data_IF_529354525172
#
_entry.id   IF_529354525172
#
_cell.length_a   1.000
_cell.length_b   1.000
_cell.length_c   1.000
_cell.angle_alpha   90.00
_cell.angle_beta   90.00
_cell.angle_gamma   90.00
#
_symmetry.space_group_name_H-M   'P 1'
#
loop_
_entity.id
_entity.type
_entity.pdbx_description
1 polymer ?
#
# COMPACT_ATOMS: atom_id res chain seq x y z
N UNK A 1 -45.93 -55.08 -31.65
CA UNK A 1 -44.62 -54.60 -31.12
C UNK A 1 -44.34 -54.05 -31.86
N UNK A 2 -44.67 -52.70 -31.19
CA UNK A 2 -44.02 -51.30 -32.04
C UNK A 2 -42.53 -50.70 -31.43
N UNK A 3 -41.58 -50.75 -32.34
CA UNK A 3 -39.95 -49.89 -32.38
C UNK A 3 -40.04 -48.60 -31.81
N UNK A 4 -40.03 -48.16 -30.54
CA UNK A 4 -39.40 -46.73 -30.29
C UNK A 4 -38.23 -46.23 -30.32
N UNK A 5 -38.55 -45.73 -32.07
CA UNK A 5 -37.08 -44.99 -32.00
C UNK A 5 -36.66 -43.99 -31.01
N UNK A 6 -35.29 -43.99 -30.10
CA UNK A 6 -34.71 -43.19 -29.53
C UNK A 6 -34.15 -42.24 -30.29
N UNK A 7 -34.95 -40.80 -29.93
CA UNK A 7 -33.96 -39.68 -30.61
C UNK A 7 -33.36 -39.29 -29.21
N UNK A 8 -32.00 -39.33 -30.01
CA UNK A 8 -30.67 -38.87 -29.96
C UNK A 8 -31.31 -37.01 -29.75
N UNK A 9 -31.68 -36.68 -28.47
CA UNK A 9 -31.38 -35.52 -27.83
C UNK A 9 -30.30 -34.96 -27.43
N UNK A 10 -29.30 -35.01 -28.23
CA UNK A 10 -28.10 -33.68 -28.07
C UNK A 10 -27.69 -32.61 -27.52
N UNK A 11 -27.05 -32.93 -26.44
CA UNK A 11 -26.44 -31.56 -25.49
C UNK A 11 -26.45 -31.89 -24.06
N UNK A 12 -25.73 -32.92 -23.37
CA UNK A 12 -24.86 -31.88 -22.63
C UNK A 12 -25.84 -30.96 -21.42
N UNK A 13 -25.91 -31.94 -20.56
CA UNK A 13 -26.54 -31.13 -18.96
C UNK A 13 -24.96 -30.70 -17.90
N UNK A 14 -24.19 -30.08 -18.93
CA UNK A 14 -22.70 -30.26 -18.12
C UNK A 14 -22.40 -28.93 -18.36
N UNK A 15 -23.18 -28.36 -19.47
CA UNK A 15 -22.30 -27.01 -19.64
C UNK A 15 -23.44 -25.71 -19.32
N UNK A 16 -23.90 -25.52 -18.52
CA UNK A 16 -24.77 -24.16 -17.83
C UNK A 16 -24.87 -23.77 -16.36
N UNK A 17 -23.33 -23.22 -16.42
CA UNK A 17 -23.04 -22.41 -15.66
C UNK A 17 -22.99 -21.11 -15.92
N UNK A 18 -24.53 -20.48 -16.23
CA UNK A 18 -25.28 -19.30 -16.07
C UNK A 18 -25.00 -18.92 -14.84
N UNK A 19 -23.43 -18.81 -14.56
CA UNK A 19 -23.15 -17.48 -13.42
C UNK A 19 -23.24 -16.41 -14.65
N UNK A 20 -24.35 -15.14 -14.29
CA UNK A 20 -23.41 -13.40 -14.77
C UNK A 20 -22.55 -13.40 -14.45
N UNK A 21 -21.76 -13.39 -15.41
CA UNK A 21 -20.49 -12.81 -15.75
C UNK A 21 -20.40 -11.36 -14.94
N UNK A 22 -20.10 -11.81 -13.42
CA UNK A 22 -19.50 -10.77 -12.35
C UNK A 22 -18.10 -9.87 -12.81
N UNK A 23 -18.30 -8.74 -13.06
CA UNK A 23 -17.30 -8.16 -13.82
C UNK A 23 -16.51 -8.10 -12.46
N UNK A 24 -14.73 -8.83 -12.80
CA UNK A 24 -14.16 -9.10 -11.77
C UNK A 24 -13.58 -7.57 -10.61
N UNK A 25 -14.46 -7.20 -9.66
CA UNK A 25 -14.53 -5.63 -8.81
C UNK A 25 -12.80 -5.87 -8.71
N UNK A 26 -12.33 -5.14 -9.70
CA UNK A 26 -10.33 -5.01 -9.83
C UNK A 26 -10.28 -3.49 -9.00
N UNK A 27 -11.23 -3.30 -8.06
CA UNK A 27 -10.91 -2.15 -7.21
C UNK A 27 -10.01 -2.94 -6.44
N UNK A 28 -8.80 -1.60 -5.42
CA UNK A 28 -7.87 -2.13 -5.08
C UNK A 28 -7.81 -2.62 -4.06
N UNK A 29 -7.88 -3.82 -3.19
CA UNK A 29 -8.14 -4.26 -2.14
C UNK A 29 -7.18 -3.50 -0.83
N UNK A 30 -5.96 -3.13 -1.19
CA UNK A 30 -5.50 -2.12 -0.55
C UNK A 30 -5.90 -0.55 -0.64
N UNK A 31 -6.12 -0.31 1.01
CA UNK A 31 -6.58 1.00 0.70
C UNK A 31 -5.49 2.09 0.57
N UNK A 32 -6.46 3.40 -0.32
CA UNK A 32 -5.67 4.65 -0.60
C UNK A 32 -4.31 5.15 0.03
N UNK A 33 -5.09 5.29 1.74
CA UNK A 33 -3.99 5.75 2.43
C UNK A 33 -3.00 4.89 2.59
N UNK A 34 -2.75 4.10 2.75
CA UNK A 34 -1.71 3.23 2.56
C UNK A 34 -0.63 3.33 1.31
N UNK A 35 -1.06 3.25 0.26
CA UNK A 35 -0.44 3.47 -0.93
C UNK A 35 0.31 4.50 -0.92
N UNK A 36 -0.50 5.83 0.07
CA UNK A 36 0.23 7.21 0.38
C UNK A 36 1.75 7.17 0.82
N UNK A 37 1.41 6.06 2.00
CA UNK A 37 2.05 6.25 3.02
C UNK A 37 3.47 5.44 2.28
N UNK A 38 3.43 4.07 1.92
CA UNK A 38 4.19 3.72 1.02
C UNK A 38 5.11 4.59 0.09
N UNK A 39 4.22 5.22 -0.70
CA UNK A 39 4.94 5.78 -1.30
C UNK A 39 6.08 7.37 -0.81
N UNK A 40 5.05 7.89 0.34
CA UNK A 40 5.95 8.77 0.86
C UNK A 40 7.14 8.67 1.24
N UNK A 41 7.17 7.64 2.28
CA UNK A 41 8.21 6.95 2.86
C UNK A 41 9.55 6.34 2.06
N UNK A 42 8.81 6.20 1.20
CA UNK A 42 10.24 5.20 0.02
C UNK A 42 10.63 6.29 -0.46
N UNK A 43 10.10 8.03 -0.84
CA UNK A 43 10.16 9.28 -1.38
C UNK A 43 11.03 9.48 -0.08
N UNK A 44 10.84 9.18 1.00
CA UNK A 44 11.46 10.00 2.26
C UNK A 44 13.27 9.76 2.37
N UNK A 45 13.15 8.18 2.26
CA UNK A 45 14.38 7.02 2.14
C UNK A 45 15.24 7.87 1.32
N UNK A 46 14.73 8.06 -0.06
CA UNK A 46 15.96 8.20 -0.79
C UNK A 46 16.30 9.74 -0.76
N UNK A 47 14.99 11.03 -0.60
CA UNK A 47 15.30 12.24 -0.96
C UNK A 47 15.75 12.92 0.72
N UNK A 48 15.64 12.10 1.40
CA UNK A 48 16.33 12.97 2.89
C UNK A 48 17.70 13.07 3.21
N UNK A 49 18.69 11.49 2.84
CA UNK A 49 20.04 11.43 2.89
C UNK A 49 20.50 11.97 1.79
N UNK A 50 20.42 11.77 0.77
CA UNK A 50 20.54 11.93 -0.61
C UNK A 50 21.03 13.57 -0.94
N UNK A 51 19.56 14.00 -0.44
CA UNK A 51 19.06 15.74 -0.11
C UNK A 51 20.53 16.54 0.87
N UNK A 52 20.23 16.05 1.89
CA UNK A 52 21.27 16.09 2.95
C UNK A 52 22.89 16.41 2.57
N UNK A 53 22.75 15.37 1.65
CA UNK A 53 24.82 15.25 1.40
C UNK A 53 24.78 16.04 0.59
N UNK A 54 23.93 16.24 -0.30
CA UNK A 54 24.13 17.48 -1.38
C UNK A 54 24.04 18.71 -1.05
N UNK A 55 23.15 19.30 0.24
CA UNK A 55 22.70 20.14 0.80
C UNK A 55 24.25 20.94 1.60
N UNK A 56 24.61 19.20 2.14
CA UNK A 56 25.50 19.76 3.42
C UNK A 56 26.84 19.86 2.63
N UNK A 57 27.65 19.48 1.88
CA UNK A 57 28.66 18.90 1.00
C UNK A 57 29.35 20.78 0.67
N UNK A 58 28.32 21.55 -0.08
CA UNK A 58 28.80 22.58 -0.56
C UNK A 58 27.87 24.09 0.42
N UNK A 59 27.31 23.52 1.87
CA UNK A 59 27.06 24.97 2.34
C UNK A 59 27.98 24.99 3.71
N UNK A 60 27.98 23.70 4.15
CA UNK A 60 28.68 23.63 5.72
C UNK A 60 30.37 23.11 5.68
N UNK A 61 30.38 22.11 4.15
CA UNK A 61 31.80 21.18 4.72
C UNK A 61 32.82 22.23 3.47
N UNK A 62 32.24 23.43 2.45
CA UNK A 62 33.15 23.75 1.65
C UNK A 62 33.63 22.82 0.35
N UNK A 63 33.26 21.49 0.51
CA UNK A 63 33.36 20.35 -0.96
C UNK A 63 34.09 18.78 -0.23
N UNK A 64 34.34 18.99 1.12
CA UNK A 64 34.81 18.11 1.95
C UNK A 64 33.38 17.07 2.03
N UNK A 65 33.47 16.11 0.79
CA UNK A 65 32.54 14.68 0.65
C UNK A 65 32.80 14.05 2.01
N UNK A 66 34.10 13.52 2.82
CA UNK A 66 34.24 12.70 3.90
C UNK A 66 32.68 13.58 4.91
N UNK A 67 32.84 14.28 5.26
CA UNK A 67 32.15 15.03 6.26
C UNK A 67 30.96 14.82 5.95
N UNK A 68 30.70 15.78 4.94
CA UNK A 68 28.88 15.42 3.86
C UNK A 68 28.65 14.36 4.39
N UNK A 69 29.27 12.78 3.41
CA UNK A 69 28.70 11.63 3.59
C UNK A 69 28.48 11.28 5.03
N UNK A 70 29.70 11.61 5.74
CA UNK A 70 29.48 10.86 6.99
C UNK A 70 28.33 11.30 7.96
N UNK A 71 27.96 12.79 7.85
CA UNK A 71 26.43 13.42 8.39
C UNK A 71 25.24 12.82 7.69
N UNK A 72 25.25 12.67 5.97
CA UNK A 72 24.31 11.53 5.32
C UNK A 72 23.76 10.45 5.47
N UNK A 73 24.70 9.79 6.23
CA UNK A 73 25.03 8.37 7.07
C UNK A 73 24.36 8.47 8.71
N UNK A 74 24.40 9.45 9.15
CA UNK A 74 23.81 10.31 10.41
C UNK A 74 22.68 10.01 10.21
N UNK A 75 22.15 11.16 9.46
CA UNK A 75 20.89 11.32 8.99
C UNK A 75 19.81 10.07 8.02
N UNK A 76 20.67 9.48 7.62
CA UNK A 76 20.01 8.34 7.00
C UNK A 76 19.38 7.30 8.21
N UNK A 77 20.42 7.43 9.11
CA UNK A 77 20.09 6.41 10.68
C UNK A 77 18.55 7.03 11.72
N UNK A 78 19.00 8.55 11.73
CA UNK A 78 17.90 9.75 11.98
C UNK A 78 16.41 9.30 11.17
N UNK A 79 16.25 8.88 9.92
CA UNK A 79 15.18 8.81 9.40
C UNK A 79 14.53 7.80 9.26
N UNK A 80 15.29 6.65 9.75
CA UNK A 80 15.12 5.01 10.43
C UNK A 80 14.18 5.53 11.98
N UNK A 81 14.87 6.10 12.36
CA UNK A 81 13.87 6.30 13.68
C UNK A 81 12.69 7.33 13.86
N UNK A 82 13.04 7.99 13.32
CA UNK A 82 11.42 8.77 12.41
C UNK A 82 10.72 8.29 11.77
N UNK A 83 10.84 7.17 11.15
CA UNK A 83 9.92 6.24 10.48
C UNK A 83 9.00 5.42 11.48
N UNK A 84 10.36 4.73 12.59
CA UNK A 84 9.45 3.82 13.31
C UNK A 84 8.48 4.77 14.71
N UNK A 85 9.22 6.08 14.74
CA UNK A 85 7.68 6.86 15.74
C UNK A 85 6.82 7.12 14.78
N UNK A 86 6.98 7.09 13.39
CA UNK A 86 5.59 7.62 12.67
C UNK A 86 4.58 6.66 12.59
N UNK A 87 5.16 5.50 12.28
CA UNK A 87 4.89 4.12 12.42
C UNK A 87 3.73 3.77 13.57
N UNK A 88 4.38 3.94 15.05
CA UNK A 88 4.27 3.93 15.91
C UNK A 88 2.83 4.60 16.48
N UNK A 89 2.60 6.47 16.39
CA UNK A 89 2.12 6.83 15.98
C UNK A 89 0.53 6.46 15.48
N UNK A 90 0.56 6.31 14.32
CA UNK A 90 0.03 6.03 13.13
C UNK A 90 -0.92 4.25 13.48
N UNK A 91 -0.11 3.72 13.89
CA UNK A 91 -0.68 2.28 14.79
C UNK A 91 -1.55 2.72 15.64
N UNK A 92 -1.18 3.51 16.80
CA UNK A 92 -2.29 3.72 17.56
C UNK A 92 -3.35 4.87 17.27
N UNK A 93 -2.92 5.82 16.56
CA UNK A 93 -4.03 6.46 16.07
C UNK A 93 -5.37 5.51 15.04
N UNK A 94 -4.99 4.33 14.57
CA UNK A 94 -5.89 3.51 13.62
C UNK A 94 -6.70 2.94 14.80
N UNK A 95 -5.87 2.13 16.32
CA UNK A 95 -6.53 1.96 17.05
C UNK A 95 -7.53 2.76 18.14
N UNK A 96 -7.08 4.53 18.21
CA UNK A 96 -8.22 5.27 18.56
C UNK A 96 -9.39 5.51 17.49
N UNK A 97 -9.16 5.39 16.32
CA UNK A 97 -10.27 5.06 15.47
C UNK A 97 -11.37 4.09 15.81
N UNK A 98 -10.78 3.16 15.67
CA UNK A 98 -11.45 2.02 16.19
C UNK A 98 -12.18 2.04 17.52
N UNK A 99 -11.44 2.56 18.31
CA UNK A 99 -11.94 2.83 19.77
C UNK A 99 -13.17 3.93 20.09
N UNK A 100 -13.48 4.80 19.10
CA UNK A 100 -14.56 5.81 19.01
C UNK A 100 -15.86 4.93 18.66
N UNK A 101 -17.09 4.79 19.59
CA UNK A 101 -18.20 3.64 19.14
C UNK A 101 -19.00 5.07 18.20
N UNK A 102 -19.19 4.30 17.24
CA UNK A 102 -20.36 4.84 16.12
C UNK A 102 -21.45 5.48 17.07
N UNK A 103 -21.26 7.10 17.28
CA UNK A 103 -22.53 7.54 18.25
C UNK A 103 -23.63 7.67 16.73
N UNK A 104 -24.63 6.54 17.02
CA UNK A 104 -25.77 6.39 16.81
C UNK A 104 -26.34 7.71 16.47
N UNK A 105 -26.20 8.23 15.22
CA UNK A 105 -27.04 9.10 14.12
C UNK A 105 -28.59 8.62 14.03
N UNK A 106 -29.15 8.09 14.65
CA UNK A 106 -30.52 7.92 14.26
C UNK A 106 -31.21 9.29 15.07
N UNK A 107 -31.29 9.91 14.12
CA UNK A 107 -32.36 11.52 13.87
C UNK A 107 -32.86 12.09 12.68
#
# INVERSE_FOLDING_TARGET
MATRRIISSEKTILEKDDHPEEKSNISPVVPTHVIFKLLGFTLAMIVVPIGSYFLTVDTLFKGNSSYAGGLAALLANAVLVAYVIVAMKEDQSELEAASRPETKKDR
#
